data_IF_636323102478
#
_entry.id   IF_636323102478
#
_cell.length_a   1.000
_cell.length_b   1.000
_cell.length_c   1.000
_cell.angle_alpha   90.00
_cell.angle_beta   90.00
_cell.angle_gamma   90.00
#
_symmetry.space_group_name_H-M   'P 1'
#
loop_
_entity.id
_entity.type
_entity.pdbx_description
1 polymer ?
#
# COMPACT_ATOMS: atom_id res chain seq x y z
N UNK A 1 -12.39 25.54 43.89
CA UNK A 1 -12.66 25.23 42.33
C UNK A 1 -14.13 25.62 42.10
N UNK A 2 -14.79 25.53 42.90
CA UNK A 2 -16.74 25.15 42.59
C UNK A 2 -17.33 26.45 42.52
N UNK A 3 -16.68 27.19 43.45
CA UNK A 3 -17.10 28.85 43.70
C UNK A 3 -16.88 30.04 42.56
N UNK A 4 -15.49 29.71 41.75
CA UNK A 4 -15.45 30.43 40.78
C UNK A 4 -16.06 29.72 39.22
N UNK A 5 -16.01 28.40 39.52
CA UNK A 5 -17.20 28.14 38.40
C UNK A 5 -18.64 28.69 38.57
N UNK A 6 -20.00 28.90 39.85
CA UNK A 6 -20.97 29.49 39.97
C UNK A 6 -20.76 30.94 39.79
N UNK A 7 -19.17 31.49 40.19
CA UNK A 7 -19.01 33.18 39.86
C UNK A 7 -19.26 33.31 37.89
N UNK A 8 -18.69 32.84 37.25
CA UNK A 8 -18.69 32.37 35.98
C UNK A 8 -19.84 32.41 35.31
N UNK A 9 -20.62 31.56 35.95
CA UNK A 9 -22.17 30.86 35.50
C UNK A 9 -23.11 32.00 35.72
N UNK A 10 -22.72 32.78 36.99
CA UNK A 10 -23.43 33.80 37.23
C UNK A 10 -23.34 35.05 36.24
N UNK A 11 -22.00 35.14 35.99
CA UNK A 11 -21.49 36.19 35.04
C UNK A 11 -22.20 35.76 33.69
N UNK A 12 -22.93 34.88 33.40
CA UNK A 12 -23.27 34.28 31.82
C UNK A 12 -22.55 33.67 31.04
N UNK A 13 -21.41 33.49 31.48
CA UNK A 13 -20.67 32.87 30.42
C UNK A 13 -21.14 31.28 30.24
N UNK A 14 -20.89 30.94 28.80
CA UNK A 14 -21.13 29.55 28.71
C UNK A 14 -20.17 28.89 28.98
N UNK A 15 -21.09 27.40 29.23
CA UNK A 15 -20.40 26.24 30.07
C UNK A 15 -18.68 26.05 29.10
N UNK A 16 -18.70 26.06 27.76
CA UNK A 16 -17.99 26.12 26.98
C UNK A 16 -16.54 26.89 27.16
N UNK A 17 -16.77 28.78 27.27
CA UNK A 17 -16.07 29.01 27.85
C UNK A 17 -15.51 29.24 29.06
N UNK A 18 -16.04 28.86 29.92
CA UNK A 18 -15.41 28.32 31.42
C UNK A 18 -14.63 27.17 31.29
N UNK A 19 -14.55 26.40 30.24
CA UNK A 19 -13.66 25.43 30.19
C UNK A 19 -12.72 25.50 29.49
N UNK A 20 -12.88 26.99 28.31
CA UNK A 20 -11.77 26.78 27.95
C UNK A 20 -10.69 27.90 28.63
N UNK A 21 -10.86 28.78 29.58
CA UNK A 21 -10.55 29.32 30.72
C UNK A 21 -9.77 28.32 31.81
N UNK A 22 -10.20 27.49 31.94
CA UNK A 22 -9.78 26.17 32.74
C UNK A 22 -8.54 25.74 31.86
N UNK A 23 -9.01 25.30 31.13
CA UNK A 23 -7.81 24.57 29.54
C UNK A 23 -6.71 25.71 29.55
N UNK A 24 -6.63 26.69 29.83
CA UNK A 24 -5.71 27.64 29.24
C UNK A 24 -5.04 27.87 30.50
N UNK A 25 -5.48 27.76 31.88
CA UNK A 25 -4.84 28.28 33.29
C UNK A 25 -4.50 27.25 33.39
N UNK A 26 -4.56 25.99 33.47
CA UNK A 26 -4.80 25.14 34.27
C UNK A 26 -4.19 23.28 33.42
N UNK A 27 -4.02 23.77 31.68
CA UNK A 27 -4.05 22.98 31.08
C UNK A 27 -4.73 21.76 30.34
N UNK A 28 -4.60 21.08 29.23
CA UNK A 28 -5.96 20.30 28.98
C UNK A 28 -6.18 18.99 29.84
N UNK A 29 -5.04 18.35 30.94
CA UNK A 29 -5.17 17.52 32.05
C UNK A 29 -6.44 17.53 32.90
N UNK A 30 -7.07 18.99 33.39
CA UNK A 30 -7.98 18.86 33.76
C UNK A 30 -9.48 18.43 33.75
N UNK A 31 -10.10 18.37 32.48
CA UNK A 31 -10.83 17.87 31.31
C UNK A 31 -10.64 16.39 31.23
N UNK A 32 -11.52 15.43 31.96
CA UNK A 32 -11.65 14.14 31.97
C UNK A 32 -11.70 13.78 30.49
N UNK A 33 -11.89 14.44 29.83
CA UNK A 33 -12.05 13.86 28.12
C UNK A 33 -11.58 14.90 27.12
N UNK A 34 -10.29 14.09 26.89
CA UNK A 34 -9.50 14.84 25.86
C UNK A 34 -9.73 15.31 24.75
N UNK A 35 -10.29 16.53 24.60
CA UNK A 35 -11.01 16.92 23.33
C UNK A 35 -10.36 17.00 22.47
N UNK A 36 -10.80 16.80 21.05
CA UNK A 36 -9.72 16.65 19.62
C UNK A 36 -9.91 18.00 19.05
N UNK A 37 -8.93 18.85 20.39
CA UNK A 37 -8.63 20.40 20.14
C UNK A 37 -6.77 20.44 19.94
N UNK A 38 -6.68 21.32 19.34
CA UNK A 38 -4.78 21.58 19.42
C UNK A 38 -3.98 20.28 19.02
N UNK A 39 -2.49 20.46 19.58
CA UNK A 39 -2.26 19.37 19.69
C UNK A 39 -2.85 17.68 20.04
N UNK A 40 -4.22 17.83 20.00
CA UNK A 40 -4.10 16.63 20.39
C UNK A 40 -4.83 15.86 19.34
N UNK A 41 -5.24 16.71 18.68
CA UNK A 41 -6.20 16.34 17.16
C UNK A 41 -5.12 15.79 16.39
N UNK A 42 -3.39 16.50 16.58
CA UNK A 42 -2.56 16.00 15.25
C UNK A 42 -2.15 14.13 15.83
N UNK A 43 -2.40 14.11 16.91
CA UNK A 43 -2.34 12.39 17.29
C UNK A 43 -3.35 11.61 16.48
N UNK A 44 -4.54 11.83 16.00
CA UNK A 44 -5.87 11.52 15.70
C UNK A 44 -5.44 11.88 14.16
N UNK A 45 -4.98 13.01 13.73
CA UNK A 45 -4.47 12.83 12.42
C UNK A 45 -2.95 12.49 11.64
N UNK A 46 -2.35 12.40 12.31
CA UNK A 46 -0.88 11.86 12.03
C UNK A 46 -0.66 10.35 11.10
N UNK A 47 -1.96 9.59 11.75
CA UNK A 47 -1.90 7.99 11.45
C UNK A 47 -2.34 7.88 10.46
N UNK A 48 -3.74 8.65 9.97
CA UNK A 48 -4.21 8.25 8.88
C UNK A 48 -3.83 8.99 7.51
N UNK A 49 -2.61 9.73 8.23
CA UNK A 49 -2.30 10.99 7.38
C UNK A 49 -0.96 10.47 7.19
N UNK A 50 0.06 9.68 7.48
CA UNK A 50 1.12 8.93 6.81
C UNK A 50 0.69 7.59 6.57
N UNK A 51 -0.56 7.18 6.61
CA UNK A 51 -1.28 5.68 6.22
C UNK A 51 -1.40 6.31 4.34
N UNK A 52 -2.08 7.82 4.01
CA UNK A 52 -2.36 7.95 2.77
C UNK A 52 -1.27 8.20 2.03
N UNK A 53 -0.27 9.12 2.39
CA UNK A 53 0.98 9.07 2.17
C UNK A 53 1.88 8.25 1.77
N UNK A 54 2.06 6.87 2.59
CA UNK A 54 2.90 5.64 2.42
C UNK A 54 2.06 5.08 1.31
N UNK A 55 0.51 4.68 1.15
CA UNK A 55 0.32 4.10 0.14
C UNK A 55 -0.13 5.16 -1.14
N UNK A 56 -0.13 6.35 -1.37
CA UNK A 56 0.17 7.23 -2.69
C UNK A 56 2.18 7.01 -3.10
N UNK A 57 2.81 6.81 -2.20
CA UNK A 57 3.89 6.65 -2.62
C UNK A 57 4.49 5.50 -3.47
N UNK A 58 3.87 3.97 -2.82
CA UNK A 58 4.01 2.83 -3.06
C UNK A 58 2.46 2.96 -4.73
N UNK A 59 1.62 3.53 -4.57
CA UNK A 59 0.84 3.01 -5.73
C UNK A 59 1.29 3.66 -6.67
N UNK A 60 2.25 5.10 -6.65
CA UNK A 60 2.95 5.47 -7.32
C UNK A 60 3.87 4.55 -8.06
N UNK A 61 4.85 4.47 -7.31
CA UNK A 61 6.26 3.37 -7.65
C UNK A 61 5.76 2.04 -8.35
N UNK A 62 4.73 1.26 -8.13
CA UNK A 62 3.91 -0.01 -8.36
C UNK A 62 3.60 0.56 -9.79
N UNK A 63 2.79 2.05 -9.84
CA UNK A 63 2.75 2.26 -11.47
C UNK A 63 3.71 2.17 -12.22
N UNK A 64 4.57 3.13 -12.29
CA UNK A 64 5.51 3.23 -13.07
C UNK A 64 6.40 1.69 -13.21
N UNK A 65 6.45 0.74 -12.29
CA UNK A 65 6.76 -0.40 -12.62
C UNK A 65 6.01 -1.32 -14.01
N UNK A 66 5.04 -1.08 -13.39
CA UNK A 66 3.64 -1.80 -14.09
C UNK A 66 4.01 -0.75 -15.77
N UNK A 67 4.27 0.13 -16.15
CA UNK A 67 4.18 0.96 -17.32
C UNK A 67 5.64 0.66 -17.63
N UNK A 68 6.94 -0.26 -16.87
CA UNK A 68 7.43 -0.33 -17.69
C UNK A 68 7.49 -1.92 -18.47
N UNK A 69 6.85 -2.53 -16.97
CA UNK A 69 6.69 -4.22 -17.56
C UNK A 69 5.82 -4.55 -19.11
N UNK A 70 5.25 -3.21 -19.56
CA UNK A 70 5.03 -3.35 -21.15
C UNK A 70 5.69 -3.97 -22.10
N UNK A 71 7.16 -3.84 -21.59
CA UNK A 71 8.25 -4.80 -22.68
C UNK A 71 8.24 -6.22 -21.99
N UNK A 72 7.79 -6.77 -21.27
CA UNK A 72 8.22 -7.98 -20.67
C UNK A 72 6.88 -9.01 -21.18
N UNK A 73 5.97 -8.69 -22.04
CA UNK A 73 5.18 -9.65 -22.88
C UNK A 73 6.39 -10.32 -23.12
N UNK A 74 6.65 -11.97 -22.71
CA UNK A 74 7.23 -12.93 -23.63
C UNK A 74 6.95 -12.74 -24.52
N UNK A 75 7.36 -12.56 -25.91
CA UNK A 75 7.58 -12.53 -26.66
C UNK A 75 7.20 -14.26 -27.24
N UNK A 76 6.10 -14.54 -27.49
CA UNK A 76 5.53 -16.18 -27.50
C UNK A 76 6.65 -16.51 -28.35
N UNK A 77 7.61 -17.73 -27.93
CA UNK A 77 8.94 -18.10 -28.65
C UNK A 77 7.98 -18.60 -29.74
N UNK A 78 8.67 -17.99 -30.87
CA UNK A 78 7.79 -18.65 -32.13
C UNK A 78 7.22 -20.29 -31.85
N UNK A 79 5.98 -20.85 -31.82
CA UNK A 79 5.24 -21.58 -32.12
C UNK A 79 6.10 -22.63 -32.47
N UNK A 80 6.75 -23.51 -32.36
CA UNK A 80 7.70 -24.09 -33.11
C UNK A 80 7.04 -24.95 -34.13
N UNK A 81 7.32 -23.78 -34.99
CA UNK A 81 7.10 -23.95 -36.67
C UNK A 81 7.83 -25.56 -36.37
N UNK A 82 6.79 -27.03 -36.91
CA UNK A 82 7.48 -28.02 -37.27
C UNK A 82 8.54 -27.94 -37.72
N UNK A 83 9.98 -28.58 -37.55
CA UNK A 83 11.13 -28.44 -38.09
C UNK A 83 11.06 -28.67 -39.39
N UNK A 84 10.52 -28.17 -40.28
CA UNK A 84 11.01 -28.65 -41.53
C UNK A 84 12.54 -28.13 -41.53
N UNK A 85 13.47 -28.69 -41.15
CA UNK A 85 14.89 -28.12 -41.31
C UNK A 85 14.86 -29.69 -41.17
N UNK A 86 15.61 -30.38 -42.27
CA UNK A 86 16.13 -31.43 -42.03
C UNK A 86 17.87 -31.43 -41.84
N UNK A 87 17.83 -31.69 -40.84
CA UNK A 87 19.37 -31.33 -40.50
C UNK A 87 20.32 -32.69 -40.72
N UNK A 88 21.17 -32.50 -41.45
CA UNK A 88 22.44 -33.77 -42.09
C UNK A 88 22.58 -34.81 -40.64
N UNK A 89 22.22 -34.44 -39.72
CA UNK A 89 22.46 -34.99 -38.19
C UNK A 89 21.01 -36.55 -38.37
N UNK A 90 19.74 -35.82 -38.56
CA UNK A 90 18.74 -36.10 -38.25
C UNK A 90 18.26 -37.41 -39.09
N UNK A 91 19.06 -37.94 -40.24
CA UNK A 91 19.05 -38.57 -40.96
C UNK A 91 20.08 -39.53 -40.89
N UNK A 92 20.67 -39.62 -40.23
CA UNK A 92 22.12 -40.45 -39.59
C UNK A 92 21.71 -41.09 -38.39
N UNK A 93 20.42 -40.52 -37.75
CA UNK A 93 19.68 -41.19 -36.68
C UNK A 93 18.79 -41.80 -36.71
N UNK A 94 17.78 -41.11 -37.86
CA UNK A 94 16.80 -42.36 -38.74
C UNK A 94 17.18 -43.23 -39.02
N UNK A 95 18.19 -43.36 -39.58
CA UNK A 95 19.01 -44.48 -40.43
C UNK A 95 19.36 -45.89 -39.08
N UNK A 96 19.67 -45.29 -38.11
CA UNK A 96 20.02 -46.32 -37.49
C UNK A 96 19.01 -47.20 -36.60
N UNK A 97 18.01 -46.23 -36.02
CA UNK A 97 16.83 -46.36 -35.65
C UNK A 97 15.91 -47.16 -36.55
N UNK A 98 15.88 -47.69 -38.07
CA UNK A 98 15.56 -48.18 -38.43
C UNK A 98 16.54 -49.55 -39.31
N UNK A 99 17.56 -49.20 -38.57
CA UNK A 99 18.46 -50.89 -38.64
C UNK A 99 18.51 -51.38 -37.38
N UNK A 100 18.05 -50.64 -36.35
CA UNK A 100 17.96 -51.62 -34.73
C UNK A 100 16.41 -52.10 -34.75
N UNK A 101 15.81 -51.49 -35.33
CA UNK A 101 14.27 -52.02 -35.53
C UNK A 101 13.97 -53.30 -36.50
N UNK A 102 14.85 -53.29 -37.49
CA UNK A 102 15.17 -54.53 -38.34
C UNK A 102 15.98 -55.81 -37.71
N UNK A 103 16.65 -55.32 -36.87
CA UNK A 103 17.34 -56.22 -35.99
C UNK A 103 16.30 -57.21 -34.91
N UNK A 104 15.48 -56.43 -34.67
CA UNK A 104 14.25 -56.67 -33.65
C UNK A 104 13.32 -57.69 -33.68
N UNK A 105 13.77 -57.91 -35.52
CA UNK A 105 12.26 -58.89 -36.20
C UNK A 105 13.20 -60.33 -36.17
#
# INVERSE_FOLDING_TARGET
MRNLIREKLEAGETPEQIQAYFVEKYGEWILLSPKPQGVNLLVWVLPPLFLVIGGVVVGITVRQWAKTGKHLRPSTPPSPEAPSRTTPGESRYVEQLRRELDEYE
#
